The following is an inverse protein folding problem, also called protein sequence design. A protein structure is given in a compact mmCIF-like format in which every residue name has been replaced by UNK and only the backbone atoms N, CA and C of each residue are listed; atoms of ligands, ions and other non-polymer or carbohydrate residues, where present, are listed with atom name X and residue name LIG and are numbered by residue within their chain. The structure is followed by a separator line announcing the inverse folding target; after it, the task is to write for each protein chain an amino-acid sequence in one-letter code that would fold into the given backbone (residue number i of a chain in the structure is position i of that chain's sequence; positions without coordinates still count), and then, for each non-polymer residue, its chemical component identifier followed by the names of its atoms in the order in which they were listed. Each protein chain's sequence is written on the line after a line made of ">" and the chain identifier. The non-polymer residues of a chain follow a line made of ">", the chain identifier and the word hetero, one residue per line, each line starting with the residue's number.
data_IF_162320117382
#
_entry.id   IF_162320117382
#
_cell.length_a   1.000
_cell.length_b   1.000
_cell.length_c   1.000
_cell.angle_alpha   90.00
_cell.angle_beta   90.00
_cell.angle_gamma   90.00
#
_symmetry.space_group_name_H-M   'P 1'
#
loop_
_entity.id
_entity.type
_entity.pdbx_description
1 polymer ?
#
# COMPACT_ATOMS: atom_id res chain seq x y z
N UNK A 1 -6.55 -9.99 -16.70
CA UNK A 1 -6.39 -8.83 -17.16
C UNK A 1 -5.60 -7.45 -16.08
N UNK A 2 -5.11 -6.63 -15.83
CA UNK A 2 -4.73 -5.98 -15.00
C UNK A 2 -5.62 -4.78 -14.88
N UNK A 3 -5.60 -4.02 -13.82
CA UNK A 3 -6.96 -3.44 -13.60
C UNK A 3 -6.39 -1.79 -13.93
N UNK A 4 -5.80 -1.85 -14.00
CA UNK A 4 -4.93 -0.50 -14.81
C UNK A 4 -5.51 -0.38 -16.28
N UNK A 5 -5.08 -1.55 -16.82
CA UNK A 5 -5.66 -1.92 -18.18
C UNK A 5 -6.82 -1.61 -18.48
N UNK A 6 -7.69 -1.80 -17.59
CA UNK A 6 -9.02 -2.34 -17.90
C UNK A 6 -9.57 -1.09 -17.19
N UNK A 7 -9.32 -0.07 -16.90
CA UNK A 7 -9.52 1.69 -16.65
C UNK A 7 -9.50 1.84 -18.12
N UNK A 8 -8.18 2.29 -18.53
CA UNK A 8 -7.93 2.61 -19.64
C UNK A 8 -8.46 2.69 -21.24
N UNK A 9 -8.89 1.35 -21.18
CA UNK A 9 -9.81 0.83 -21.67
C UNK A 9 -11.21 1.46 -22.06
N UNK A 10 -11.97 1.67 -20.61
CA UNK A 10 -13.26 1.83 -20.15
C UNK A 10 -12.89 3.88 -20.81
N UNK A 11 -12.16 4.08 -20.11
CA UNK A 11 -11.74 5.84 -20.63
C UNK A 11 -11.57 6.17 -22.03
N UNK A 12 -11.11 5.11 -22.86
CA UNK A 12 -11.01 5.16 -24.11
C UNK A 12 -12.94 4.98 -25.35
N UNK A 13 -13.51 3.51 -24.63
CA UNK A 13 -14.40 3.30 -24.92
C UNK A 13 -15.63 4.37 -24.51
N UNK A 14 -15.63 5.08 -23.16
CA UNK A 14 -16.51 5.99 -23.16
C UNK A 14 -16.33 7.05 -24.01
N UNK A 15 -15.61 7.59 -24.74
CA UNK A 15 -14.96 8.66 -25.30
C UNK A 15 -15.68 8.07 -27.19
N UNK A 16 -15.75 7.11 -27.54
CA UNK A 16 -15.96 6.65 -28.86
C UNK A 16 -17.45 6.13 -28.83
N UNK A 17 -18.09 5.41 -27.76
CA UNK A 17 -19.92 4.54 -27.28
C UNK A 17 -20.53 6.16 -27.61
N UNK A 18 -21.69 6.03 -27.90
CA UNK A 18 -22.50 6.71 -28.40
C UNK A 18 -23.39 6.91 -27.14
N UNK A 19 -24.13 5.46 -26.44
CA UNK A 19 -24.76 4.64 -25.90
C UNK A 19 -23.67 5.28 -24.40
N UNK A 20 -22.75 5.58 -24.10
CA UNK A 20 -21.94 6.04 -22.98
C UNK A 20 -22.14 7.75 -23.18
N UNK A 21 -21.89 8.26 -24.04
CA UNK A 21 -21.99 9.75 -24.62
C UNK A 21 -23.43 10.14 -24.15
N UNK A 22 -24.48 9.58 -23.52
CA UNK A 22 -25.53 10.47 -23.53
C UNK A 22 -25.58 10.53 -21.80
N UNK A 23 -24.40 9.53 -20.76
CA UNK A 23 -24.68 10.00 -19.94
C UNK A 23 -23.69 11.24 -19.24
N UNK A 24 -24.16 11.85 -18.79
CA UNK A 24 -23.64 13.27 -18.29
C UNK A 24 -22.25 12.66 -17.02
N UNK A 25 -22.72 11.98 -16.43
CA UNK A 25 -22.31 11.61 -14.74
C UNK A 25 -21.15 10.34 -15.25
N UNK A 26 -21.18 9.85 -16.13
CA UNK A 26 -20.25 8.37 -16.06
C UNK A 26 -18.81 8.89 -16.58
N UNK A 27 -18.25 10.45 -16.68
CA UNK A 27 -16.76 10.71 -16.59
C UNK A 27 -16.48 10.74 -15.37
N UNK A 28 -17.52 11.15 -14.04
CA UNK A 28 -17.32 11.39 -13.05
C UNK A 28 -17.05 10.02 -12.35
N UNK A 29 -18.15 8.98 -12.42
CA UNK A 29 -17.87 7.43 -12.23
C UNK A 29 -16.49 6.83 -12.36
N UNK A 30 -16.03 6.69 -13.93
CA UNK A 30 -14.91 6.10 -14.29
C UNK A 30 -13.94 6.82 -13.78
N UNK A 31 -13.95 7.92 -13.18
CA UNK A 31 -12.81 8.98 -12.51
C UNK A 31 -12.96 8.30 -10.66
N UNK A 32 -13.94 7.97 -10.25
CA UNK A 32 -14.26 7.29 -8.79
C UNK A 32 -13.44 6.03 -8.85
N UNK A 33 -14.31 5.04 -9.89
CA UNK A 33 -13.62 3.83 -9.63
C UNK A 33 -12.20 3.91 -10.09
N UNK A 34 -11.70 4.73 -10.91
CA UNK A 34 -10.28 4.76 -10.82
C UNK A 34 -9.45 4.66 -9.38
N UNK A 35 -9.86 5.57 -8.75
CA UNK A 35 -9.70 6.48 -7.67
C UNK A 35 -9.00 5.04 -5.99
N UNK A 36 -10.76 4.32 -6.84
CA UNK A 36 -10.49 3.08 -5.87
C UNK A 36 -9.67 1.62 -6.10
N UNK A 37 -9.50 1.49 -7.82
CA UNK A 37 -8.92 0.39 -7.93
C UNK A 37 -7.97 1.05 -8.34
N UNK A 38 -6.98 1.80 -8.29
CA UNK A 38 -5.67 2.34 -8.94
C UNK A 38 -5.79 3.80 -7.56
N UNK A 39 -5.26 2.89 -6.00
CA UNK A 39 -5.39 3.79 -5.26
C UNK A 39 -3.74 4.18 -5.37
N UNK A 40 -3.40 5.28 -5.03
CA UNK A 40 -1.71 5.72 -5.09
C UNK A 40 -1.19 4.87 -4.38
N UNK A 41 -0.82 3.65 -4.92
CA UNK A 41 0.29 2.61 -4.60
C UNK A 41 1.95 3.03 -4.98
N UNK A 42 1.93 4.29 -4.01
CA UNK A 42 3.39 4.26 -4.05
C UNK A 42 4.32 4.66 -2.98
N UNK A 43 4.68 3.41 -2.65
CA UNK A 43 5.43 3.11 -1.91
C UNK A 43 6.69 2.42 -3.00
N UNK A 44 7.50 2.88 -3.46
CA UNK A 44 8.64 2.06 -4.08
C UNK A 44 9.90 1.32 -3.58
N UNK A 45 9.42 0.13 -4.10
CA UNK A 45 10.13 -1.57 -3.34
C UNK A 45 11.44 -1.03 -2.75
N UNK A 46 11.91 0.41 -2.94
CA UNK A 46 13.41 0.64 -2.21
C UNK A 46 12.93 1.07 -1.51
N UNK A 47 11.94 1.95 -0.83
CA UNK A 47 11.85 2.72 -0.04
C UNK A 47 10.69 1.66 0.94
N UNK A 48 10.12 0.79 0.49
CA UNK A 48 9.77 -0.66 1.22
C UNK A 48 10.69 -1.23 1.89
N UNK A 49 11.93 -1.57 1.04
CA UNK A 49 12.79 -2.57 1.92
C UNK A 49 13.52 -1.39 2.61
N UNK A 50 13.80 -0.20 2.61
CA UNK A 50 14.46 0.94 3.58
C UNK A 50 13.83 1.12 4.77
N UNK A 51 12.33 0.76 4.69
CA UNK A 51 11.48 1.11 6.14
C UNK A 51 11.59 -0.15 6.19
N UNK A 52 11.39 -1.29 6.05
CA UNK A 52 11.83 -2.71 6.26
C UNK A 52 13.23 -3.03 7.27
N UNK A 53 13.85 -2.18 6.67
CA UNK A 53 15.21 -2.10 7.10
C UNK A 53 15.45 -1.46 8.85
N UNK A 54 14.74 -0.32 8.52
CA UNK A 54 14.59 0.60 9.88
C UNK A 54 13.84 0.02 11.16
N UNK A 55 13.01 -0.44 10.52
CA UNK A 55 11.48 -1.26 11.60
C UNK A 55 12.71 -2.58 12.30
N UNK A 56 13.11 -2.97 11.28
CA UNK A 56 14.65 -4.05 11.96
C UNK A 56 15.41 -3.18 12.84
N UNK A 57 16.14 -2.72 12.21
CA UNK A 57 17.29 -1.70 12.94
C UNK A 57 16.46 -1.03 14.41
N UNK A 58 15.50 -0.58 14.67
CA UNK A 58 14.88 -0.32 15.86
C UNK A 58 14.22 -1.00 16.47
N UNK A 59 14.12 -2.27 16.20
CA UNK A 59 13.67 -3.61 16.91
C UNK A 59 15.03 -3.95 17.87
N UNK A 60 15.89 -3.74 17.25
CA UNK A 60 17.30 -4.27 17.86
C UNK A 60 17.79 -3.50 18.66
N UNK A 61 17.33 -2.39 18.87
CA UNK A 61 17.82 -1.08 20.15
C UNK A 61 16.88 -0.94 21.33
N UNK A 62 15.65 -2.13 21.31
CA UNK A 62 14.78 -2.26 22.52
C UNK A 62 15.21 -3.55 23.09
N UNK A 63 16.10 -4.11 22.70
CA UNK A 63 17.23 -5.63 23.45
C UNK A 63 17.83 -4.74 24.08
N UNK A 64 18.35 -3.91 24.60
CA UNK A 64 19.43 -3.80 25.47
C UNK A 64 18.50 -3.16 26.85
N UNK A 65 17.63 -3.36 27.47
CA UNK A 65 17.34 -3.82 28.72
C UNK A 65 17.01 -5.24 29.64
N UNK A 66 17.59 -6.04 29.44
CA UNK A 66 17.10 -7.16 30.30
C UNK A 66 19.03 -7.46 30.98
N UNK A 67 19.07 -6.76 32.33
CA UNK A 67 19.94 -7.57 33.26
C UNK A 67 19.41 -8.05 33.97
N UNK A 68 19.56 -9.66 33.42
CA UNK A 68 19.60 -10.95 34.28
C UNK A 68 19.79 -10.55 35.66
N UNK A 69 19.08 -10.25 36.50
CA UNK A 69 19.70 -10.41 37.95
C UNK A 69 19.29 -11.66 38.12
N UNK A 70 19.26 -13.00 37.43
CA UNK A 70 19.57 -14.05 38.53
C UNK A 70 20.62 -14.65 39.00
N UNK A 71 20.47 -14.15 40.01
CA UNK A 71 21.78 -14.53 41.38
C UNK A 71 20.76 -15.73 42.12
N UNK A 72 21.36 -16.73 41.72
CA UNK A 72 20.74 -17.92 42.38
C UNK A 72 22.11 -18.84 42.99
N UNK A 73 22.23 -19.19 44.08
CA UNK A 73 22.84 -19.76 44.85
C UNK A 73 22.93 -19.06 46.15
N UNK A 74 22.38 -19.50 47.38
CA UNK A 74 21.95 -20.82 48.25
C UNK A 74 23.31 -21.00 49.70
N UNK A 75 22.96 -21.22 50.61
CA UNK A 75 23.61 -21.71 51.69
C UNK A 75 24.32 -20.44 52.98
N UNK A 76 23.38 -20.25 54.12
CA UNK A 76 23.90 -20.58 55.26
C UNK A 76 22.46 -20.46 55.98
#
# INVERSE_FOLDING_TARGET
>A
MAPARMISFMERHAVACSTCLQDAELKGEIAKIKELILPESKIPKAVLAQQQKEAYEASLEDDEEYEDDIDGEDLT
#
